data_IF_627643745900
#
_entry.id   IF_627643745900
#
_cell.length_a   1.000
_cell.length_b   1.000
_cell.length_c   1.000
_cell.angle_alpha   90.00
_cell.angle_beta   90.00
_cell.angle_gamma   90.00
#
_symmetry.space_group_name_H-M   'P 1'
#
loop_
_entity.id
_entity.type
_entity.pdbx_description
1 polymer ?
#
# COMPACT_ATOMS: atom_id res chain seq x y z
N UNK A 1 18.99 18.20 -5.46
CA UNK A 1 18.84 18.59 -6.83
C UNK A 1 19.42 17.83 -8.15
N UNK A 2 20.68 17.72 -7.80
CA UNK A 2 21.54 16.58 -8.94
C UNK A 2 20.72 15.08 -9.11
N UNK A 3 20.11 14.81 -8.10
CA UNK A 3 19.95 13.02 -8.43
C UNK A 3 18.14 13.81 -9.34
N UNK A 4 17.23 14.60 -9.28
CA UNK A 4 16.09 15.16 -9.63
C UNK A 4 17.09 15.35 -11.55
N UNK A 5 17.86 16.18 -11.63
CA UNK A 5 18.34 16.03 -12.52
C UNK A 5 19.21 15.43 -13.83
N UNK A 6 19.75 13.72 -12.90
CA UNK A 6 19.85 12.60 -13.24
C UNK A 6 18.65 12.09 -13.80
N UNK A 7 17.98 11.84 -13.08
CA UNK A 7 16.26 11.34 -12.74
C UNK A 7 15.44 11.54 -14.48
N UNK A 8 15.42 12.84 -14.40
CA UNK A 8 14.60 13.36 -15.80
C UNK A 8 15.92 13.80 -17.30
N UNK A 9 17.00 13.19 -16.99
CA UNK A 9 17.60 13.34 -18.09
C UNK A 9 17.78 11.60 -18.55
N UNK A 10 17.16 10.50 -17.54
CA UNK A 10 17.23 9.28 -17.86
C UNK A 10 15.76 9.08 -18.21
N UNK A 11 14.74 10.09 -18.55
CA UNK A 11 13.93 9.88 -18.73
C UNK A 11 12.03 9.92 -17.76
N UNK A 12 12.88 9.43 -16.42
CA UNK A 12 11.70 9.94 -15.40
C UNK A 12 11.05 11.25 -15.13
N UNK A 13 9.45 11.25 -14.97
CA UNK A 13 8.88 11.90 -14.79
C UNK A 13 9.17 12.36 -13.10
N UNK A 14 9.90 13.59 -12.68
CA UNK A 14 9.97 14.04 -11.79
C UNK A 14 9.00 15.40 -11.09
N UNK A 15 7.90 15.25 -10.28
CA UNK A 15 7.22 16.15 -9.76
C UNK A 15 8.08 17.49 -9.40
N UNK A 16 7.29 18.94 -9.57
CA UNK A 16 8.66 19.70 -9.31
C UNK A 16 8.06 20.12 -7.69
N UNK A 17 7.16 19.96 -7.45
CA UNK A 17 6.44 20.11 -5.65
C UNK A 17 5.85 18.57 -5.55
N UNK A 18 5.54 18.58 -4.11
CA UNK A 18 5.02 17.29 -3.73
C UNK A 18 3.12 17.37 -4.51
N UNK A 19 2.85 16.26 -4.94
CA UNK A 19 1.81 16.02 -5.61
C UNK A 19 0.84 15.05 -4.95
N UNK A 20 -0.53 15.18 -4.82
CA UNK A 20 -1.90 14.08 -4.46
C UNK A 20 -1.17 12.63 -4.87
N UNK A 21 -0.10 12.01 -3.92
CA UNK A 21 0.58 10.43 -3.90
C UNK A 21 -0.69 9.44 -4.19
N UNK A 22 -2.04 9.94 -3.23
CA UNK A 22 -2.94 8.52 -3.71
C UNK A 22 -3.94 8.43 -4.66
N UNK A 23 -3.82 10.03 -5.21
CA UNK A 23 -4.45 10.27 -6.48
C UNK A 23 -3.52 9.45 -7.85
N UNK A 24 -2.23 9.52 -7.79
CA UNK A 24 -0.62 9.07 -8.61
C UNK A 24 -1.18 7.63 -8.81
N UNK A 25 -1.37 6.79 -7.02
CA UNK A 25 -1.29 5.61 -6.65
C UNK A 25 -2.44 4.86 -7.33
N UNK A 26 -3.35 5.42 -7.28
CA UNK A 26 -4.38 4.43 -7.67
C UNK A 26 -5.31 4.88 -9.10
N UNK A 27 -4.35 5.68 -10.22
CA UNK A 27 -4.10 6.08 -11.51
C UNK A 27 -3.04 5.17 -11.98
N UNK A 28 -1.98 4.59 -11.32
CA UNK A 28 -0.79 4.16 -11.88
C UNK A 28 -1.43 2.33 -12.34
N UNK A 29 -0.70 2.10 -13.47
CA UNK A 29 -0.63 0.36 -13.68
C UNK A 29 -0.02 -0.18 -12.70
N UNK A 30 1.26 0.13 -12.47
CA UNK A 30 2.01 -0.57 -11.01
C UNK A 30 2.67 0.55 -10.04
N UNK A 31 2.96 0.17 -8.91
CA UNK A 31 3.85 0.67 -7.76
C UNK A 31 4.61 -0.08 -7.54
N UNK A 32 6.32 0.37 -7.34
CA UNK A 32 7.40 -0.16 -7.15
C UNK A 32 7.98 0.76 -6.15
N UNK A 33 8.27 0.45 -4.86
CA UNK A 33 8.42 1.48 -3.57
C UNK A 33 9.35 0.44 -2.78
N UNK A 34 9.96 1.41 -1.91
CA UNK A 34 10.83 1.20 -0.47
C UNK A 34 10.37 1.49 0.45
N UNK A 35 9.24 2.33 0.81
CA UNK A 35 8.36 3.06 1.85
C UNK A 35 7.11 2.27 2.19
N UNK A 36 6.86 2.18 3.77
CA UNK A 36 5.56 1.43 3.94
C UNK A 36 4.82 1.68 3.76
N UNK A 37 3.87 3.03 4.44
CA UNK A 37 3.07 3.81 4.07
C UNK A 37 2.92 3.40 2.36
N UNK A 38 3.41 3.94 2.18
CA UNK A 38 3.20 3.92 0.30
C UNK A 38 2.57 2.68 -0.05
N UNK A 39 3.09 1.42 0.14
CA UNK A 39 2.96 0.25 -0.33
C UNK A 39 1.69 -0.01 0.34
N UNK A 40 1.25 0.10 1.17
CA UNK A 40 -0.53 -0.04 2.06
C UNK A 40 -1.35 0.72 1.82
N UNK A 41 -1.49 1.97 1.17
CA UNK A 41 -1.78 2.82 0.28
C UNK A 41 -2.26 1.85 -0.71
N UNK A 42 -0.94 1.53 -2.11
CA UNK A 42 -1.42 0.97 -3.30
C UNK A 42 -2.27 -0.56 -2.87
N UNK A 43 -1.57 -1.09 -1.95
CA UNK A 43 -2.79 -2.21 -1.67
C UNK A 43 -4.18 -1.88 -1.06
N UNK A 44 -4.38 -1.03 -0.56
CA UNK A 44 -5.60 -0.04 -0.22
C UNK A 44 -6.36 -0.02 -1.64
N UNK A 45 -5.82 0.51 -2.39
CA UNK A 45 -6.50 1.17 -3.42
C UNK A 45 -6.35 0.48 -4.69
N UNK A 46 -5.86 -0.91 -4.32
CA UNK A 46 -6.02 -1.76 -5.28
C UNK A 46 -4.96 -1.72 -5.99
N UNK A 47 -4.28 -0.68 -6.64
CA UNK A 47 -3.05 -0.66 -7.53
C UNK A 47 -1.91 -1.96 -7.23
N UNK A 48 -1.21 -2.52 -7.86
CA UNK A 48 -0.59 -3.67 -7.99
C UNK A 48 0.72 -2.85 -7.84
N UNK A 49 1.28 -3.28 -6.54
CA UNK A 49 2.70 -2.92 -5.95
C UNK A 49 3.45 -4.32 -5.31
N UNK A 50 4.85 -3.61 -5.92
CA UNK A 50 6.01 -4.63 -5.27
C UNK A 50 6.84 -3.49 -4.64
N UNK A 51 7.66 -4.26 -3.22
CA UNK A 51 8.47 -3.82 -2.29
C UNK A 51 10.02 -3.94 -2.75
N UNK A 52 10.55 -2.90 -2.90
CA UNK A 52 11.97 -2.87 -2.85
C UNK A 52 12.51 -2.70 -1.35
N UNK A 53 11.97 -2.96 -0.52
CA UNK A 53 12.20 -2.93 1.16
C UNK A 53 13.34 -3.68 1.81
N UNK A 54 14.53 -3.71 2.10
CA UNK A 54 15.47 -4.44 2.20
C UNK A 54 15.34 -5.01 4.13
N UNK A 55 14.70 -4.02 4.69
CA UNK A 55 14.64 -4.52 6.15
C UNK A 55 13.99 -5.03 7.01
N UNK A 56 13.81 -5.09 8.14
CA UNK A 56 12.96 -5.80 8.94
C UNK A 56 11.57 -5.45 8.59
N UNK A 57 10.67 -6.32 7.91
CA UNK A 57 8.87 -6.14 7.27
C UNK A 57 8.79 -6.45 9.05
N UNK A 58 7.43 -4.96 8.53
CA UNK A 58 6.27 -4.76 9.36
C UNK A 58 5.42 -6.00 9.16
N UNK A 59 4.66 -6.45 10.51
CA UNK A 59 3.78 -7.44 10.57
C UNK A 59 2.54 -6.95 9.75
N UNK A 60 2.38 -5.95 9.08
CA UNK A 60 1.14 -5.70 8.52
C UNK A 60 1.82 -5.57 7.03
N UNK A 61 3.14 -5.50 6.52
CA UNK A 61 3.74 -6.14 5.22
C UNK A 61 3.88 -7.14 5.46
N UNK A 62 4.53 -8.16 6.40
CA UNK A 62 4.53 -9.71 6.00
C UNK A 62 3.09 -10.10 5.99
N UNK A 63 1.96 -9.45 6.54
CA UNK A 63 0.66 -10.48 6.34
C UNK A 63 0.19 -10.10 4.73
N UNK A 64 -0.22 -9.25 4.48
CA UNK A 64 0.08 -8.63 2.76
C UNK A 64 0.64 -9.41 1.63
N UNK A 65 1.83 -9.58 2.45
CA UNK A 65 2.69 -10.57 1.48
C UNK A 65 2.40 -11.89 1.29
N UNK A 66 1.86 -12.10 2.49
CA UNK A 66 1.57 -13.96 2.99
C UNK A 66 -0.13 -13.83 1.87
N UNK A 67 -0.75 -12.86 2.32
CA UNK A 67 -2.28 -12.63 1.08
C UNK A 67 -1.82 -12.71 -0.23
N UNK A 68 -0.55 -12.62 -0.98
CA UNK A 68 -0.09 -12.58 -2.28
C UNK A 68 -0.97 -10.92 -2.33
N UNK A 69 -1.01 -10.01 -1.99
CA UNK A 69 -1.28 -8.45 -2.25
C UNK A 69 -0.04 -7.44 -2.21
N UNK A 70 1.07 -7.93 -1.04
CA UNK A 70 2.49 -6.83 -1.42
C UNK A 70 3.24 -8.28 -2.29
N UNK A 71 3.94 -7.75 -3.27
CA UNK A 71 5.25 -8.17 -3.71
C UNK A 71 6.38 -8.32 -3.08
N UNK A 72 7.70 -8.81 -2.93
CA UNK A 72 8.66 -8.31 -2.61
C UNK A 72 9.63 -8.45 -4.24
N UNK A 73 10.34 -7.43 -4.51
CA UNK A 73 11.27 -7.80 -5.44
C UNK A 73 12.45 -7.73 -5.28
N UNK A 74 12.75 -9.00 -5.49
CA UNK A 74 13.91 -10.15 -5.47
C UNK A 74 14.85 -9.95 -6.95
N UNK A 75 14.23 -9.50 -7.83
CA UNK A 75 14.84 -9.79 -9.43
C UNK A 75 14.35 -8.35 -10.57
N UNK A 76 15.04 -7.47 -10.94
CA UNK A 76 14.26 -7.08 -12.01
C UNK A 76 12.77 -7.23 -13.10
N UNK A 77 13.80 -8.77 -13.15
CA UNK A 77 12.69 -9.81 -14.23
C UNK A 77 11.07 -10.31 -13.66
N UNK A 78 10.96 -9.83 -12.41
CA UNK A 78 9.39 -10.54 -11.71
C UNK A 78 8.57 -9.35 -12.28
N UNK A 79 9.07 -8.09 -12.63
CA UNK A 79 8.34 -7.08 -12.86
C UNK A 79 7.30 -7.65 -13.83
N UNK A 80 6.00 -7.36 -13.96
CA UNK A 80 5.14 -7.56 -14.88
C UNK A 80 4.43 -6.08 -15.58
N UNK A 81 5.14 -5.56 -16.72
CA UNK A 81 4.63 -4.46 -17.05
C UNK A 81 3.05 -4.81 -18.25
N UNK A 82 1.74 -4.30 -17.47
CA UNK A 82 0.69 -4.29 -18.18
C UNK A 82 -0.08 -3.57 -17.52
N UNK A 83 -1.05 -3.09 -18.65
CA UNK A 83 -1.71 -2.38 -18.43
C UNK A 83 -2.76 -2.49 -17.19
N UNK A 84 -2.99 -1.81 -16.00
CA UNK A 84 -3.77 -2.50 -14.79
C UNK A 84 -5.48 -1.97 -15.53
N UNK A 85 -6.28 -3.08 -15.64
CA UNK A 85 -7.85 -3.24 -16.32
C UNK A 85 -8.43 -2.24 -15.04
N UNK A 86 -8.89 -1.29 -15.47
CA UNK A 86 -9.85 -0.51 -13.95
C UNK A 86 -10.50 -1.31 -13.25
N UNK A 87 -10.57 -1.25 -12.47
CA UNK A 87 -11.53 -2.48 -11.66
C UNK A 87 -12.37 -1.42 -10.99
N UNK A 88 -13.70 -1.68 -12.01
CA UNK A 88 -14.94 -0.93 -11.59
C UNK A 88 -14.84 -1.07 -10.09
N UNK A 89 -15.31 0.12 -9.92
CA UNK A 89 -15.23 0.68 -8.59
C UNK A 89 -16.01 -0.17 -7.38
N UNK A 90 -14.91 -0.85 -7.19
CA UNK A 90 -15.26 -2.06 -6.10
C UNK A 90 -16.48 -1.25 -4.95
N UNK A 91 -17.93 -1.97 -5.01
CA UNK A 91 -18.51 -1.48 -3.51
C UNK A 91 -18.02 -0.93 -2.55
N UNK A 92 -17.78 0.54 -2.61
CA UNK A 92 -17.08 0.66 -1.18
C UNK A 92 -17.41 -0.03 0.23
N UNK A 93 -16.62 -0.75 0.87
CA UNK A 93 -17.04 -1.73 1.95
C UNK A 93 -16.52 -0.69 3.02
N UNK A 94 -18.01 -0.07 3.07
CA UNK A 94 -17.96 -0.06 4.94
C UNK A 94 -18.05 -0.43 5.95
N UNK A 95 -17.38 -0.29 7.15
CA UNK A 95 -17.12 -0.89 8.05
C UNK A 95 -18.21 -0.27 9.24
N UNK A 96 -18.70 -0.65 10.21
CA UNK A 96 -19.30 0.00 11.39
C UNK A 96 -17.69 0.57 12.06
N UNK A 97 -17.88 2.32 12.59
CA UNK A 97 -17.01 2.67 13.00
C UNK A 97 -16.92 2.03 14.57
N UNK A 98 -17.62 1.87 15.34
CA UNK A 98 -17.64 0.69 16.35
C UNK A 98 -16.64 -0.10 16.40
N UNK A 99 -16.66 -0.91 15.75
CA UNK A 99 -15.61 -2.49 15.63
C UNK A 99 -14.24 -2.01 16.27
N UNK A 100 -13.77 -0.40 15.29
CA UNK A 100 -12.29 -0.07 15.84
C UNK A 100 -12.44 0.73 17.15
N UNK A 101 -13.11 1.14 17.59
CA UNK A 101 -13.34 2.21 19.16
C UNK A 101 -13.13 0.61 20.60
N UNK A 102 -14.17 -0.51 19.50
CA UNK A 102 -14.56 -1.84 20.42
C UNK A 102 -12.73 -2.23 20.77
N UNK A 103 -11.98 -2.18 19.61
CA UNK A 103 -11.00 -3.42 19.66
C UNK A 103 -9.89 -2.16 20.22
N UNK A 104 -10.16 -0.96 20.32
CA UNK A 104 -8.85 0.22 20.56
C UNK A 104 -9.07 0.26 22.55
N UNK A 105 -10.33 0.17 22.66
CA UNK A 105 -10.50 -0.23 24.08
C UNK A 105 -10.74 -1.17 24.50
N UNK A 106 -10.39 -2.50 24.00
CA UNK A 106 -10.66 -3.53 24.77
C UNK A 106 -9.86 -3.73 25.82
N UNK A 107 -8.26 -3.47 26.04
CA UNK A 107 -7.38 -3.69 26.97
C UNK A 107 -8.03 -3.02 28.24
N UNK A 108 -8.93 -2.16 28.34
CA UNK A 108 -9.73 -1.23 29.13
C UNK A 108 -10.49 -1.73 29.88
N UNK A 109 -11.26 -3.27 29.18
CA UNK A 109 -12.32 -3.73 30.09
C UNK A 109 -11.70 -5.07 30.47
N UNK A 110 -11.06 -4.68 30.97
CA UNK A 110 -10.49 -6.21 32.06
C UNK A 110 -10.23 -7.23 31.73
N UNK A 111 -9.85 -7.56 30.42
CA UNK A 111 -10.33 -8.93 30.45
C UNK A 111 -11.50 -10.22 30.12
N UNK A 112 -12.48 -9.37 30.16
CA UNK A 112 -13.84 -10.05 29.50
C UNK A 112 -13.64 -9.78 28.23
N UNK A 113 -13.37 -10.72 27.38
CA UNK A 113 -13.41 -10.80 26.06
C UNK A 113 -14.57 -10.85 25.36
N UNK A 114 -15.45 -9.31 25.37
CA UNK A 114 -16.15 -9.56 24.28
C UNK A 114 -15.75 -9.13 23.28
N UNK A 115 -16.47 -10.53 22.33
CA UNK A 115 -15.93 -10.63 20.60
C UNK A 115 -16.74 -9.29 19.82
N UNK A 116 -15.81 -8.36 18.68
CA UNK A 116 -16.41 -7.46 17.88
C UNK A 116 -18.07 -8.89 17.31
N UNK A 117 -19.28 -8.11 17.38
CA UNK A 117 -20.74 -8.65 17.11
C UNK A 117 -21.22 -9.39 17.78
N UNK A 118 -20.95 -9.63 19.28
CA UNK A 118 -22.15 -10.00 20.43
C UNK A 118 -22.58 -8.90 21.02
#
# INVERSE_FOLDING_TARGET
>A
PEQRSELKGAGFTVPEHAIDAQSLIAHADLVISAGGTMNREAVALGTPVWTTFEGRLGAVDEGLIAEGRLRRLTRAEEVVIAKRVPRTAGERVRRDPQVLCDLLLAPLDGGSGRRPGE
#
